data_IF_919996812212
#
_entry.id   IF_919996812212
#
_cell.length_a   1.000
_cell.length_b   1.000
_cell.length_c   1.000
_cell.angle_alpha   90.00
_cell.angle_beta   90.00
_cell.angle_gamma   90.00
#
_symmetry.space_group_name_H-M   'P 1'
#
loop_
_entity.id
_entity.type
_entity.pdbx_description
1 polymer ?
#
# COMPACT_ATOMS: atom_id res chain seq x y z
N UNK A 1 -37.90 -15.20 18.86
CA UNK A 1 -37.50 -16.19 17.64
C UNK A 1 -36.75 -15.36 16.24
N UNK A 2 -37.42 -14.31 16.05
CA UNK A 2 -36.56 -13.63 15.03
C UNK A 2 -35.12 -12.75 15.10
N UNK A 3 -35.33 -12.12 16.46
CA UNK A 3 -33.99 -11.59 16.91
C UNK A 3 -32.57 -12.61 16.77
N UNK A 4 -32.68 -13.69 17.56
CA UNK A 4 -31.60 -14.99 17.45
C UNK A 4 -31.83 -15.86 16.00
N UNK A 5 -32.17 -15.01 15.41
CA UNK A 5 -32.53 -15.97 13.99
C UNK A 5 -31.45 -14.97 13.01
N UNK A 6 -31.92 -13.53 13.41
CA UNK A 6 -30.71 -12.63 12.94
C UNK A 6 -29.40 -12.35 13.62
N UNK A 7 -29.26 -12.48 14.39
CA UNK A 7 -28.10 -12.90 15.05
C UNK A 7 -27.16 -13.95 14.58
N UNK A 8 -27.86 -14.93 14.44
CA UNK A 8 -27.21 -16.12 14.43
C UNK A 8 -26.80 -15.91 12.49
N UNK A 9 -27.82 -15.67 12.13
CA UNK A 9 -27.12 -14.80 10.25
C UNK A 9 -26.27 -14.23 10.09
N UNK A 10 -26.12 -13.25 10.97
CA UNK A 10 -25.51 -12.02 11.05
C UNK A 10 -23.97 -12.67 11.32
N UNK A 11 -23.90 -13.29 12.37
CA UNK A 11 -22.89 -14.41 12.81
C UNK A 11 -22.41 -15.23 11.52
N UNK A 12 -22.74 -16.16 11.07
CA UNK A 12 -22.38 -17.05 10.27
C UNK A 12 -22.20 -15.88 8.94
N UNK A 13 -23.07 -14.79 8.16
CA UNK A 13 -22.47 -14.29 7.18
C UNK A 13 -20.90 -13.47 7.64
N UNK A 14 -20.47 -12.78 8.80
CA UNK A 14 -19.37 -12.30 9.08
C UNK A 14 -18.22 -13.45 9.76
N UNK A 15 -18.46 -14.46 10.36
CA UNK A 15 -18.05 -15.65 10.23
C UNK A 15 -17.68 -16.76 8.39
N UNK A 16 -18.37 -16.24 7.95
CA UNK A 16 -18.05 -16.59 6.19
C UNK A 16 -17.27 -15.75 5.50
N UNK A 17 -17.35 -14.59 5.70
CA UNK A 17 -16.22 -13.55 4.51
C UNK A 17 -15.39 -13.35 5.79
N UNK A 18 -13.85 -13.84 5.40
CA UNK A 18 -12.69 -13.89 5.43
C UNK A 18 -12.33 -12.54 5.09
N UNK A 19 -12.80 -11.21 6.19
CA UNK A 19 -12.59 -10.07 5.84
C UNK A 19 -11.04 -9.60 5.51
N UNK A 20 -10.25 -10.32 6.30
CA UNK A 20 -8.75 -10.02 5.61
C UNK A 20 -8.48 -10.65 4.38
N UNK A 21 -8.99 -11.51 3.92
CA UNK A 21 -9.17 -11.59 2.03
C UNK A 21 -9.58 -11.13 1.52
N UNK A 22 -10.71 -10.39 1.62
CA UNK A 22 -11.77 -9.24 1.21
C UNK A 22 -10.91 -8.10 1.19
N UNK A 23 -10.88 -7.71 1.83
CA UNK A 23 -9.99 -6.35 2.33
C UNK A 23 -8.66 -6.04 1.24
N UNK A 24 -7.80 -7.57 1.28
CA UNK A 24 -6.20 -7.58 0.62
C UNK A 24 -6.82 -7.76 -0.67
N UNK A 25 -7.47 -9.08 -1.25
CA UNK A 25 -7.86 -9.32 -2.61
C UNK A 25 -8.43 -8.21 -2.96
N UNK A 26 -9.40 -7.74 -2.76
CA UNK A 26 -10.79 -7.51 -3.56
C UNK A 26 -9.67 -5.82 -3.02
N UNK A 27 -10.16 -5.00 -2.49
CA UNK A 27 -10.22 -3.41 -2.20
C UNK A 27 -8.63 -3.17 -2.78
N UNK A 28 -7.64 -3.73 -1.95
CA UNK A 28 -6.53 -3.12 -2.08
C UNK A 28 -5.84 -3.36 -3.67
N UNK A 29 -6.40 -4.37 -4.66
CA UNK A 29 -6.16 -4.66 -5.88
C UNK A 29 -7.09 -3.75 -6.63
N UNK A 30 -8.21 -3.01 -6.61
CA UNK A 30 -9.10 -2.45 -7.13
C UNK A 30 -8.09 -0.76 -6.88
N UNK A 31 -8.20 -0.33 -5.92
CA UNK A 31 -7.16 1.12 -5.09
C UNK A 31 -6.03 1.15 -5.77
N UNK A 32 -5.16 0.18 -5.83
CA UNK A 32 -3.65 0.21 -6.69
C UNK A 32 -3.61 0.17 -7.93
N UNK A 33 -4.47 0.03 -8.91
CA UNK A 33 -5.09 0.05 -10.00
C UNK A 33 -5.13 1.68 -10.38
N UNK A 34 -6.47 1.55 -9.46
CA UNK A 34 -7.15 2.67 -9.78
C UNK A 34 -6.30 4.14 -9.48
N UNK A 35 -5.41 3.98 -8.56
CA UNK A 35 -4.09 4.64 -8.21
C UNK A 35 -3.09 5.18 -9.49
N UNK A 36 -2.91 4.00 -10.05
CA UNK A 36 -2.04 3.06 -10.95
C UNK A 36 -2.11 4.41 -12.20
N UNK A 37 -3.08 3.88 -12.47
CA UNK A 37 -4.37 4.32 -14.11
C UNK A 37 -3.97 5.65 -13.69
N UNK A 38 -4.15 6.66 -13.09
CA UNK A 38 -3.86 8.20 -13.28
C UNK A 38 -2.61 8.77 -12.93
N UNK A 39 -1.30 7.77 -12.98
CA UNK A 39 0.26 8.57 -13.05
C UNK A 39 0.77 8.55 -14.09
N UNK A 40 1.11 9.55 -14.90
CA UNK A 40 1.70 9.86 -15.87
C UNK A 40 3.30 9.23 -16.04
N UNK A 41 3.38 8.50 -16.67
CA UNK A 41 5.02 7.62 -16.64
C UNK A 41 5.87 8.77 -17.45
N UNK A 42 5.84 9.88 -17.91
CA UNK A 42 6.64 10.73 -18.42
C UNK A 42 7.00 11.67 -17.92
N UNK A 43 5.91 12.01 -17.05
CA UNK A 43 6.49 12.95 -15.70
C UNK A 43 7.25 12.20 -14.62
N UNK A 44 7.01 10.96 -14.25
CA UNK A 44 7.38 10.20 -13.49
C UNK A 44 8.83 9.91 -13.98
N UNK A 45 9.28 9.41 -14.97
CA UNK A 45 10.37 9.33 -15.37
C UNK A 45 11.51 10.19 -14.88
N UNK A 46 10.79 11.70 -15.22
CA UNK A 46 11.59 12.74 -15.03
C UNK A 46 12.35 13.25 -13.30
N UNK A 47 11.29 12.04 -12.59
CA UNK A 47 11.67 11.69 -10.54
C UNK A 47 11.61 10.85 -10.50
N UNK A 48 12.19 9.77 -11.56
CA UNK A 48 12.65 8.39 -10.93
C UNK A 48 13.29 7.96 -10.07
N UNK A 49 14.82 8.56 -10.05
CA UNK A 49 15.04 8.65 -8.87
C UNK A 49 14.63 8.84 -7.57
N UNK A 50 14.46 10.07 -7.96
CA UNK A 50 13.17 10.39 -6.26
C UNK A 50 12.53 9.69 -5.91
N UNK A 51 11.65 9.31 -6.74
CA UNK A 51 10.26 7.90 -6.34
C UNK A 51 11.04 6.74 -6.20
N UNK A 52 11.92 6.53 -6.50
CA UNK A 52 12.40 5.06 -6.37
C UNK A 52 13.06 5.07 -5.42
N UNK A 53 13.89 5.77 -5.00
CA UNK A 53 15.01 6.39 -3.90
C UNK A 53 14.21 6.28 -2.67
N UNK A 54 13.01 6.88 -3.00
CA UNK A 54 11.88 7.22 -1.45
C UNK A 54 11.36 6.11 -1.34
N UNK A 55 10.82 5.41 -2.34
CA UNK A 55 9.85 4.35 -2.45
C UNK A 55 10.62 2.78 -1.75
N UNK A 56 11.91 2.60 -2.46
CA UNK A 56 12.82 1.10 -1.76
C UNK A 56 13.40 1.68 -0.73
N UNK A 57 14.23 2.60 -1.17
CA UNK A 57 15.59 2.52 -0.06
C UNK A 57 14.63 3.28 1.56
N UNK A 58 14.34 4.29 1.03
CA UNK A 58 13.27 5.17 2.24
C UNK A 58 12.49 4.37 2.94
N UNK A 59 11.75 3.50 2.16
CA UNK A 59 10.37 2.05 2.95
C UNK A 59 11.42 1.09 3.55
N UNK A 60 12.48 0.63 3.23
CA UNK A 60 13.45 -0.29 3.96
C UNK A 60 14.21 0.42 4.97
N UNK A 61 14.52 1.63 5.20
CA UNK A 61 14.98 2.14 6.38
C UNK A 61 13.80 2.48 6.96
N UNK A 62 12.87 3.03 5.92
CA UNK A 62 11.93 3.00 7.50
C UNK A 62 11.21 1.75 8.24
N UNK A 63 11.28 0.84 7.52
CA UNK A 63 10.99 -1.02 8.10
C UNK A 63 11.90 -1.12 9.32
N UNK A 64 12.99 -1.00 8.72
CA UNK A 64 14.44 -1.55 9.73
C UNK A 64 13.91 -0.47 11.11
N UNK A 65 13.97 0.98 10.75
CA UNK A 65 14.16 1.74 12.08
C UNK A 65 12.79 1.41 13.07
N UNK A 66 11.77 1.35 12.36
CA UNK A 66 10.24 1.64 12.74
C UNK A 66 10.33 0.51 13.45
N UNK A 67 11.00 -0.78 13.29
CA UNK A 67 10.94 -2.25 13.70
C UNK A 67 11.90 -1.88 14.98
N UNK A 68 13.48 -1.70 14.73
CA UNK A 68 14.10 -2.06 15.91
C UNK A 68 13.90 -1.34 16.89
N UNK A 69 13.13 0.27 16.61
CA UNK A 69 12.83 1.37 17.23
C UNK A 69 11.75 0.76 18.21
N UNK A 70 10.55 -0.22 17.50
CA UNK A 70 9.66 -0.43 18.58
C UNK A 70 10.66 -1.33 19.35
N UNK A 71 11.09 -2.29 18.92
CA UNK A 71 11.81 -3.65 19.56
C UNK A 71 12.59 -2.66 21.21
N UNK A 72 13.41 -2.01 20.93
CA UNK A 72 14.01 -1.06 21.65
C UNK A 72 13.46 -0.31 22.88
N UNK A 73 11.84 0.20 22.69
CA UNK A 73 10.71 0.75 23.15
C UNK A 73 9.71 -0.06 24.29
N UNK A 74 9.82 -1.36 23.40
CA UNK A 74 9.08 -2.10 24.36
C UNK A 74 9.50 -2.80 25.27
N UNK A 75 11.26 -2.54 25.52
CA UNK A 75 11.90 -2.35 26.95
C UNK A 75 11.92 -2.04 27.99
N UNK A 76 10.99 -0.56 27.62
CA UNK A 76 11.04 0.44 28.71
C UNK A 76 9.19 0.34 28.86
N UNK A 77 8.41 -0.56 28.47
CA UNK A 77 7.09 -0.77 28.67
C UNK A 77 6.65 -2.00 29.41
N UNK A 78 5.00 -2.86 29.68
CA UNK A 78 4.76 -3.56 29.89
C UNK A 78 4.59 -5.06 29.04
N UNK A 79 4.96 -4.67 27.39
CA UNK A 79 4.37 -4.89 26.58
C UNK A 79 5.21 -6.23 26.02
N UNK A 80 5.23 -7.12 25.55
CA UNK A 80 6.20 -7.89 24.99
C UNK A 80 6.31 -8.49 23.57
N UNK A 81 7.11 -7.95 22.40
CA UNK A 81 6.51 -8.51 21.49
C UNK A 81 8.10 -8.95 20.55
N UNK A 82 8.47 -10.25 19.85
CA UNK A 82 8.89 -10.17 19.22
C UNK A 82 9.58 -9.66 18.29
N UNK A 83 11.25 -9.45 17.96
CA UNK A 83 11.67 -8.84 17.01
C UNK A 83 11.50 -8.59 15.95
N UNK A 84 11.06 -10.20 15.58
CA UNK A 84 10.33 -10.01 13.90
C UNK A 84 8.98 -9.51 14.19
N UNK A 85 8.46 -9.74 14.70
CA UNK A 85 7.26 -8.75 15.01
C UNK A 85 6.55 -7.51 14.77
N UNK A 86 7.82 -6.87 15.61
CA UNK A 86 8.58 -5.52 15.62
C UNK A 86 8.54 -5.45 14.26
N UNK A 87 9.48 -5.69 13.08
CA UNK A 87 9.88 -5.79 12.30
C UNK A 87 8.80 -5.61 11.11
N UNK A 88 7.11 -6.86 11.61
CA UNK A 88 6.46 -6.94 10.50
C UNK A 88 5.65 -5.33 10.75
N UNK A 89 5.85 -5.43 12.44
CA UNK A 89 4.88 -3.71 12.32
C UNK A 89 5.87 -2.58 11.47
N UNK A 90 7.10 -2.63 11.79
CA UNK A 90 8.16 -1.77 10.58
C UNK A 90 7.28 -1.84 9.09
N UNK A 91 7.57 -2.80 8.62
CA UNK A 91 6.94 -3.23 7.41
C UNK A 91 5.40 -2.60 6.85
N UNK A 92 4.63 -2.96 7.65
CA UNK A 92 3.28 -2.36 7.69
C UNK A 92 2.76 -0.81 7.60
N UNK A 93 3.26 -0.59 8.38
CA UNK A 93 3.20 1.22 8.87
C UNK A 93 4.46 1.82 8.31
N UNK A 94 5.19 1.06 7.26
CA UNK A 94 6.42 2.09 6.64
C UNK A 94 5.60 2.35 5.69
N UNK A 95 4.57 2.47 4.40
CA UNK A 95 4.13 2.85 3.43
C UNK A 95 3.02 3.87 3.93
N UNK A 96 3.15 4.81 2.49
CA UNK A 96 2.34 6.24 3.49
C UNK A 96 1.14 6.68 2.17
N UNK A 97 -0.04 7.07 2.28
CA UNK A 97 -1.09 7.56 1.52
C UNK A 97 -1.35 8.86 1.48
N UNK A 98 -0.97 9.51 0.13
CA UNK A 98 -1.26 10.81 -0.26
C UNK A 98 -2.70 11.46 -0.25
N UNK A 99 -3.61 10.41 0.00
CA UNK A 99 -5.19 10.89 -0.28
C UNK A 99 -5.34 12.44 0.40
N UNK A 100 -5.02 12.36 1.74
CA UNK A 100 -5.41 13.33 2.93
C UNK A 100 -5.00 14.61 2.84
N UNK A 101 -3.22 14.58 2.18
CA UNK A 101 -2.53 15.42 1.75
C UNK A 101 -2.94 16.08 0.73
N UNK A 102 -2.93 15.10 -0.63
CA UNK A 102 -3.29 15.72 -2.28
C UNK A 102 -4.20 16.81 -2.06
N UNK A 103 -5.10 16.22 -1.38
CA UNK A 103 -6.50 17.80 -1.18
C UNK A 103 -5.70 18.59 -0.48
N UNK A 104 -5.04 19.00 0.81
CA UNK A 104 -4.40 19.96 1.27
C UNK A 104 -3.27 20.67 0.05
N UNK A 105 -2.34 19.62 -0.69
CA UNK A 105 -0.96 20.39 -1.19
C UNK A 105 -2.05 20.62 -2.81
N UNK A 106 -2.74 20.57 -3.07
CA UNK A 106 -3.70 21.07 -4.14
C UNK A 106 -4.24 22.47 -4.08
N UNK A 107 -4.93 22.45 -2.84
CA UNK A 107 -6.00 23.93 -2.53
C UNK A 107 -4.68 25.04 -1.92
N UNK A 108 -3.33 24.55 -1.70
CA UNK A 108 -2.37 25.24 -1.46
C UNK A 108 -1.44 26.10 -2.39
N UNK A 109 -1.95 25.26 -3.51
CA UNK A 109 -1.19 25.68 -5.10
C UNK A 109 0.00 24.96 -4.96
N UNK A 110 0.56 23.46 -4.09
CA UNK A 110 1.71 22.81 -3.85
C UNK A 110 2.43 23.05 -5.73
N UNK A 111 3.99 23.12 -5.71
CA UNK A 111 4.31 22.77 -7.07
C UNK A 111 4.11 21.46 -7.36
N UNK A 112 3.61 21.42 -8.84
CA UNK A 112 3.38 19.65 -9.56
C UNK A 112 4.17 18.98 -9.67
N UNK A 113 5.50 18.92 -9.45
CA UNK A 113 6.52 18.15 -8.99
C UNK A 113 6.09 17.55 -7.64
N UNK A 114 5.87 18.46 -6.71
CA UNK A 114 5.97 17.36 -5.26
C UNK A 114 4.90 16.80 -4.62
N UNK A 115 3.35 16.95 -6.06
CA UNK A 115 2.52 16.35 -5.70
C UNK A 115 2.92 14.94 -6.58
N UNK A 116 3.29 15.11 -7.39
CA UNK A 116 3.85 13.90 -8.49
C UNK A 116 4.75 12.87 -7.76
N UNK A 117 5.99 13.70 -7.38
CA UNK A 117 6.78 12.69 -6.32
C UNK A 117 6.08 11.94 -5.16
N UNK A 118 5.05 11.99 -4.34
CA UNK A 118 4.68 12.69 -3.49
C UNK A 118 3.72 11.05 -3.62
N UNK A 119 2.55 10.90 -4.49
CA UNK A 119 1.78 10.03 -5.49
C UNK A 119 2.99 9.11 -5.91
N UNK A 120 3.71 9.41 -6.86
CA UNK A 120 4.83 8.54 -7.32
C UNK A 120 5.40 7.19 -6.07
N UNK A 121 6.14 8.15 -5.06
CA UNK A 121 6.65 7.45 -3.83
C UNK A 121 5.59 6.71 -3.26
N UNK A 122 4.36 6.85 -2.86
CA UNK A 122 3.20 6.41 -2.70
C UNK A 122 2.92 4.55 -3.41
N UNK A 123 2.71 5.13 -4.58
CA UNK A 123 2.24 4.32 -5.18
C UNK A 123 3.32 3.24 -5.02
N UNK A 124 4.78 3.30 -4.99
CA UNK A 124 5.36 2.05 -5.31
C UNK A 124 5.94 1.73 -3.80
N UNK A 125 5.75 2.42 -2.62
CA UNK A 125 6.25 1.91 -1.33
C UNK A 125 5.04 1.13 -0.64
N UNK A 126 3.82 1.35 -1.18
CA UNK A 126 2.89 0.15 -1.42
C UNK A 126 3.25 -1.38 -1.35
N UNK A 127 3.85 -1.34 -2.97
CA UNK A 127 4.17 -2.12 -3.22
C UNK A 127 5.33 -3.06 -2.49
N UNK A 128 6.31 -2.08 -2.38
CA UNK A 128 7.45 -2.48 -1.36
C UNK A 128 7.13 -3.06 0.35
N UNK A 129 6.23 -2.14 0.45
CA UNK A 129 5.69 -2.75 2.05
C UNK A 129 5.12 -3.85 2.00
N UNK A 130 4.47 -4.14 1.26
CA UNK A 130 3.82 -5.50 1.17
C UNK A 130 4.60 -6.58 0.76
N UNK A 131 5.83 -6.43 -0.29
CA UNK A 131 6.83 -7.57 -0.25
C UNK A 131 7.69 -7.66 0.98
N UNK A 132 7.95 -6.68 1.52
CA UNK A 132 8.80 -6.60 3.01
C UNK A 132 7.75 -7.28 4.15
N UNK A 133 6.71 -7.20 3.74
CA UNK A 133 6.28 -7.37 4.73
C UNK A 133 5.55 -9.11 5.10
N UNK A 134 5.67 -9.84 3.57
CA UNK A 134 5.48 -11.14 2.76
C UNK A 134 6.69 -11.72 3.49
N UNK A 135 8.22 -11.27 3.37
CA UNK A 135 9.31 -11.97 3.40
C UNK A 135 9.39 -11.77 5.37
N UNK A 136 9.42 -10.76 5.68
CA UNK A 136 9.64 -10.73 7.29
C UNK A 136 8.40 -12.09 8.19
N UNK A 137 6.87 -12.03 7.69
CA UNK A 137 5.92 -12.98 7.91
C UNK A 137 6.38 -13.87 7.59
N UNK A 138 7.21 -14.77 6.48
CA UNK A 138 7.55 -15.50 6.14
C UNK A 138 8.70 -16.22 7.28
N UNK A 139 9.74 -14.90 7.73
CA UNK A 139 10.80 -15.35 8.34
C UNK A 139 9.97 -16.03 10.46
N UNK A 140 8.80 -15.15 10.40
CA UNK A 140 8.21 -15.57 11.46
C UNK A 140 7.68 -16.91 11.84
N UNK A 141 6.87 -16.98 10.14
CA UNK A 141 6.74 -18.53 10.33
C UNK A 141 7.35 -19.75 10.12
N UNK A 142 8.93 -19.32 9.83
CA UNK A 142 9.54 -20.73 9.35
C UNK A 142 11.01 -20.90 10.91
N UNK A 143 10.43 -19.57 11.76
CA UNK A 143 11.65 -19.63 12.98
C UNK A 143 12.84 -19.04 13.04
N UNK A 144 13.43 -19.17 11.70
CA UNK A 144 14.63 -19.22 11.40
C UNK A 144 14.81 -17.90 10.13
N UNK A 145 15.72 -16.52 10.56
CA UNK A 145 16.19 -15.97 9.49
C UNK A 145 16.90 -16.70 8.23
N UNK A 146 16.30 -16.20 6.76
CA UNK A 146 16.38 -16.81 5.92
C UNK A 146 17.94 -15.91 5.20
N UNK A 147 19.02 -16.66 5.00
CA UNK A 147 20.44 -16.36 4.48
C UNK A 147 19.82 -15.16 3.71
N UNK A 148 20.32 -14.22 3.87
CA UNK A 148 20.58 -12.80 2.52
C UNK A 148 20.62 -13.47 1.17
N UNK A 149 20.79 -14.60 0.97
CA UNK A 149 20.87 -14.99 -0.66
C UNK A 149 19.45 -15.43 -0.61
N UNK A 150 18.78 -16.00 0.02
CA UNK A 150 17.21 -16.87 0.36
C UNK A 150 16.18 -15.59 0.38
N UNK A 151 16.70 -14.86 1.47
CA UNK A 151 15.79 -13.11 0.73
C UNK A 151 15.57 -12.42 0.27
N UNK A 152 17.10 -12.43 -0.87
CA UNK A 152 17.12 -11.55 -1.90
C UNK A 152 16.11 -12.66 -3.12
N UNK A 153 16.67 -14.15 -3.26
CA UNK A 153 15.82 -14.81 -4.07
C UNK A 153 14.09 -14.59 -4.17
N UNK A 154 13.47 -14.58 -2.33
CA UNK A 154 12.25 -14.85 -2.22
C UNK A 154 12.15 -13.05 -2.93
N UNK A 155 12.35 -11.98 -2.96
CA UNK A 155 12.25 -10.61 -3.06
C UNK A 155 12.28 -10.47 -4.33
N UNK A 156 12.75 -11.06 -5.40
CA UNK A 156 13.39 -11.45 -6.79
C UNK A 156 12.09 -12.15 -7.23
N UNK A 157 11.56 -13.34 -6.70
CA UNK A 157 10.68 -13.86 -7.23
C UNK A 157 9.60 -13.18 -6.74
N UNK A 158 8.76 -12.73 -5.62
CA UNK A 158 7.38 -12.26 -5.24
C UNK A 158 7.58 -11.02 -6.26
N UNK A 159 8.73 -9.98 -6.25
CA UNK A 159 8.03 -8.49 -6.82
C UNK A 159 8.31 -8.94 -8.24
N UNK A 160 9.63 -9.58 -8.71
CA UNK A 160 9.98 -9.32 -10.65
C UNK A 160 9.07 -10.29 -10.87
N UNK A 161 8.43 -10.96 -10.35
CA UNK A 161 7.34 -12.46 -10.85
C UNK A 161 5.69 -11.50 -10.55
N UNK A 162 5.38 -10.20 -9.87
CA UNK A 162 4.48 -9.49 -9.64
C UNK A 162 4.42 -8.39 -10.70
N UNK A 163 6.03 -7.91 -10.94
CA UNK A 163 5.87 -7.60 -12.09
C UNK A 163 5.57 -7.47 -13.66
N UNK A 164 6.52 -8.89 -13.63
CA UNK A 164 6.10 -9.27 -14.93
C UNK A 164 4.72 -9.71 -15.03
N UNK A 165 4.19 -10.42 -14.35
CA UNK A 165 2.29 -10.69 -14.58
C UNK A 165 2.07 -9.49 -14.76
N UNK A 166 1.91 -8.52 -14.22
CA UNK A 166 1.35 -6.77 -14.51
C UNK A 166 1.36 -6.74 -15.93
N UNK A 167 2.68 -6.96 -16.12
CA UNK A 167 3.33 -6.35 -17.94
C UNK A 167 2.59 -7.17 -18.81
N UNK A 168 2.70 -8.85 -18.58
CA UNK A 168 1.83 -9.70 -19.72
C UNK A 168 0.93 -8.78 -19.67
N UNK A 169 0.21 -9.63 -18.38
CA UNK A 169 -1.88 -9.02 -18.43
C UNK A 169 -1.86 -7.51 -19.14
N UNK A 170 -0.93 -6.80 -18.34
CA UNK A 170 -1.44 -5.23 -19.02
C UNK A 170 -1.31 -4.98 -20.18
N UNK A 171 -0.66 -5.24 -21.22
CA UNK A 171 -0.48 -5.97 -22.10
C UNK A 171 -1.85 -6.63 -23.19
N UNK A 172 -1.43 -7.41 -22.81
CA UNK A 172 -2.93 -8.10 -23.06
C UNK A 172 -4.45 -7.06 -23.48
N UNK A 173 -4.12 -7.02 -21.81
CA UNK A 173 -5.60 -5.83 -21.90
C UNK A 173 -5.62 -4.59 -22.93
N UNK A 174 -4.21 -4.16 -22.95
CA UNK A 174 -3.92 -2.71 -23.66
C UNK A 174 -4.70 -3.05 -25.01
N UNK A 175 -3.63 -4.50 -25.82
CA UNK A 175 -4.51 -5.27 -26.97
C UNK A 175 -6.00 -5.08 -27.38
N UNK A 176 -6.66 -5.70 -26.35
CA UNK A 176 -8.31 -5.74 -26.08
C UNK A 176 -8.91 -4.70 -26.01
N UNK A 177 -8.22 -3.64 -25.19
CA UNK A 177 -9.16 -2.28 -25.59
C UNK A 177 -8.76 -1.70 -26.48
N UNK A 178 -7.48 -1.44 -27.19
CA UNK A 178 -7.50 -0.99 -28.52
C UNK A 178 -8.37 -1.68 -29.73
N UNK A 179 -9.03 -3.20 -29.98
CA UNK A 179 -9.92 -3.41 -30.54
C UNK A 179 -11.20 -3.14 -30.43
N UNK A 180 -11.84 -2.40 -29.40
CA UNK A 180 -13.23 -2.73 -28.95
C UNK A 180 -13.26 -0.78 -28.60
N UNK A 181 -14.03 -0.05 -29.31
CA UNK A 181 -14.47 1.35 -28.85
C UNK A 181 -15.95 1.61 -28.07
N UNK A 182 -15.96 0.77 -27.29
CA UNK A 182 -17.44 1.08 -25.86
C UNK A 182 -17.09 1.35 -24.65
N UNK A 183 -16.75 1.95 -24.18
CA UNK A 183 -16.47 2.65 -22.63
C UNK A 183 -17.35 1.53 -21.95
N UNK A 184 -18.65 0.78 -21.80
CA UNK A 184 -18.96 -0.46 -20.95
C UNK A 184 -17.88 -1.11 -21.16
N UNK A 185 -17.58 -1.97 -22.37
CA UNK A 185 -16.91 -3.20 -22.22
C UNK A 185 -15.28 -2.89 -21.61
N UNK A 186 -14.70 -1.65 -22.03
CA UNK A 186 -13.38 -1.51 -21.50
C UNK A 186 -13.80 -1.17 -19.99
N UNK A 187 -14.23 -1.02 -19.73
CA UNK A 187 -14.64 -0.65 -17.92
C UNK A 187 -14.78 -2.28 -17.63
N UNK A 188 -15.81 -2.93 -17.86
CA UNK A 188 -15.87 -4.11 -17.77
C UNK A 188 -14.33 -5.12 -17.99
N UNK A 189 -14.13 -4.74 -18.93
CA UNK A 189 -12.53 -5.98 -19.08
C UNK A 189 -11.30 -5.39 -18.33
N UNK A 190 -11.56 -3.86 -17.97
CA UNK A 190 -10.34 -3.72 -16.48
C UNK A 190 -10.68 -4.29 -15.52
N UNK A 191 -11.86 -4.27 -15.03
CA UNK A 191 -11.93 -4.27 -13.89
C UNK A 191 -12.36 -6.07 -13.60
N UNK A 192 -12.88 -6.82 -14.83
CA UNK A 192 -12.18 -8.41 -14.36
C UNK A 192 -10.83 -8.89 -14.82
N UNK A 193 -9.88 -7.74 -15.42
CA UNK A 193 -8.51 -7.76 -15.23
C UNK A 193 -7.90 -7.98 -13.83
N UNK A 194 -8.48 -6.75 -13.33
CA UNK A 194 -7.47 -6.67 -12.16
C UNK A 194 -7.77 -8.10 -10.94
N UNK A 195 -9.16 -8.03 -11.24
CA UNK A 195 -9.31 -9.24 -9.92
C UNK A 195 -8.78 -10.45 -10.46
N UNK A 196 -9.36 -10.30 -11.93
CA UNK A 196 -8.56 -11.98 -12.37
C UNK A 196 -6.83 -11.98 -12.02
N UNK A 197 -6.30 -10.94 -12.23
CA UNK A 197 -4.60 -10.86 -12.30
C UNK A 197 -4.33 -10.90 -10.90
N UNK A 198 -4.72 -10.30 -10.13
CA UNK A 198 -4.77 -10.38 -8.34
C UNK A 198 -5.13 -12.02 -8.18
N UNK A 199 -6.10 -12.25 -8.56
CA UNK A 199 -6.10 -14.09 -7.83
C UNK A 199 -5.12 -14.63 -8.69
N UNK A 200 -4.51 -14.38 -9.98
CA UNK A 200 -4.04 -15.26 -10.11
C UNK A 200 -2.04 -15.03 -9.46
N UNK A 201 -2.08 -13.80 -9.70
CA UNK A 201 -0.90 -13.65 -8.91
C UNK A 201 -0.96 -14.27 -7.70
N UNK A 202 -2.20 -14.32 -6.67
CA UNK A 202 -2.06 -15.04 -5.87
C UNK A 202 -1.58 -16.74 -5.51
N UNK A 203 -2.41 -17.04 -6.59
CA UNK A 203 -2.12 -18.82 -7.01
C UNK A 203 -0.73 -18.54 -8.05
N UNK A 204 -0.07 -18.00 -8.31
CA UNK A 204 1.55 -18.14 -8.41
C UNK A 204 2.57 -17.78 -7.39
N UNK A 205 2.14 -17.69 -6.35
CA UNK A 205 3.13 -16.66 -5.59
C UNK A 205 3.99 -15.58 -5.62
N UNK A 206 3.28 -14.30 -6.31
CA UNK A 206 3.81 -13.38 -6.87
C UNK A 206 3.07 -12.21 -6.37
N UNK A 207 3.67 -11.53 -6.01
CA UNK A 207 3.14 -9.66 -5.47
C UNK A 207 2.28 -9.48 -6.63
N UNK A 208 0.90 -9.66 -6.01
CA UNK A 208 -0.70 -8.80 -6.63
C UNK A 208 -0.18 -7.36 -6.61
N UNK A 209 -0.05 -7.07 -5.86
CA UNK A 209 0.05 -5.24 -5.26
C UNK A 209 0.90 -4.66 -6.38
N UNK A 210 2.21 -5.23 -6.79
CA UNK A 210 3.14 -5.13 -8.09
C UNK A 210 2.49 -5.07 -9.54
N UNK A 211 1.78 -6.23 -9.16
CA UNK A 211 1.07 -6.64 -10.65
C UNK A 211 0.17 -5.35 -10.59
N UNK A 212 -0.50 -5.19 -10.05
CA UNK A 212 -1.76 -3.99 -9.93
C UNK A 212 -1.38 -2.92 -10.33
N UNK A 213 -0.17 -2.45 -9.71
CA UNK A 213 0.64 -0.86 -10.25
C UNK A 213 0.69 -0.96 -11.75
N UNK A 214 2.05 -2.07 -11.87
CA UNK A 214 2.40 -2.02 -13.02
C UNK A 214 1.52 -2.36 -14.37
N UNK A 215 0.36 -3.02 -13.97
CA UNK A 215 -0.81 -3.06 -14.71
C UNK A 215 -1.24 -2.10 -15.34
N UNK A 216 -2.09 -1.25 -14.03
CA UNK A 216 -2.27 0.25 -13.68
C UNK A 216 -1.81 1.18 -14.68
N UNK A 217 -0.28 1.64 -15.06
CA UNK A 217 0.87 2.23 -15.40
C UNK A 217 0.69 2.11 -16.72
N UNK A 218 0.69 0.69 -17.37
CA UNK A 218 0.43 0.24 -18.89
C UNK A 218 -1.04 0.99 -19.42
N UNK A 219 -1.80 0.70 -18.91
CA UNK A 219 -2.98 1.31 -19.20
C UNK A 219 -3.39 2.20 -19.40
N UNK A 220 -3.10 3.03 -18.13
CA UNK A 220 -3.21 4.76 -17.54
C UNK A 220 -2.23 5.40 -19.06
N UNK A 221 -1.20 4.95 -19.78
CA UNK A 221 -0.42 5.38 -20.20
C UNK A 221 -0.63 5.30 -21.70
N UNK A 222 -0.19 3.93 -21.78
CA UNK A 222 -0.47 3.31 -23.46
C UNK A 222 -1.55 2.88 -23.38
N UNK A 223 -2.23 2.68 -23.07
CA UNK A 223 -3.61 2.31 -23.17
C UNK A 223 -4.69 3.53 -23.56
N UNK A 224 -4.09 4.63 -23.02
CA UNK A 224 -4.91 6.10 -22.98
C UNK A 224 -4.15 6.56 -24.66
N UNK A 225 -3.49 6.34 -24.47
CA UNK A 225 -2.43 7.25 -25.56
C UNK A 225 -2.96 6.60 -27.14
N UNK A 226 -3.29 4.90 -26.95
CA UNK A 226 -3.26 4.37 -28.66
C UNK A 226 -4.01 3.34 -28.59
N UNK A 227 -4.73 3.30 -27.46
CA UNK A 227 -6.01 2.23 -27.26
C UNK A 227 -7.31 3.29 -27.44
N UNK A 228 -7.44 3.86 -26.35
CA UNK A 228 -9.02 4.42 -26.16
C UNK A 228 -9.52 5.69 -26.84
N UNK A 229 -10.65 5.98 -27.26
CA UNK A 229 -11.06 7.62 -27.88
C UNK A 229 -10.66 8.61 -26.48
N UNK A 230 -11.01 9.25 -27.03
CA UNK A 230 -11.50 10.54 -25.59
C UNK A 230 -12.60 10.41 -24.92
N UNK A 231 -14.06 10.22 -25.34
CA UNK A 231 -14.93 9.24 -24.51
C UNK A 231 -14.79 8.59 -23.72
N UNK A 232 -14.42 7.24 -23.93
CA UNK A 232 -14.01 6.22 -23.11
C UNK A 232 -12.74 6.85 -22.31
N UNK A 233 -11.73 7.36 -22.59
CA UNK A 233 -10.41 7.74 -21.46
C UNK A 233 -11.69 8.45 -20.56
N UNK A 234 -12.58 9.41 -20.62
CA UNK A 234 -12.94 10.20 -19.64
C UNK A 234 -14.19 9.49 -18.88
N UNK A 235 -14.94 8.29 -19.76
CA UNK A 235 -15.75 7.63 -18.68
C UNK A 235 -15.27 6.81 -17.73
N UNK A 236 -13.35 5.88 -18.42
CA UNK A 236 -13.13 5.05 -17.53
C UNK A 236 -12.36 5.98 -16.14
N UNK A 237 -12.05 7.02 -16.59
CA UNK A 237 -11.19 7.82 -15.38
C UNK A 237 -12.11 7.92 -14.80
N UNK A 238 -13.57 8.80 -14.92
CA UNK A 238 -14.69 9.01 -13.94
C UNK A 238 -15.12 7.43 -12.66
N UNK A 239 -14.70 6.05 -13.82
CA UNK A 239 -15.44 5.13 -13.06
C UNK A 239 -14.87 4.73 -11.98
N UNK A 240 -13.06 4.73 -12.33
CA UNK A 240 -12.00 4.17 -12.04
C UNK A 240 -11.91 5.28 -10.47
N UNK A 241 -11.90 6.74 -10.73
CA UNK A 241 -12.13 7.63 -9.28
C UNK A 241 -13.07 7.37 -8.62
N UNK A 242 -14.25 6.99 -9.24
CA UNK A 242 -15.34 6.75 -8.43
C UNK A 242 -15.59 5.24 -7.30
N UNK A 243 -14.65 4.67 -7.95
CA UNK A 243 -14.30 3.22 -7.22
C UNK A 243 -13.45 3.72 -6.40
N UNK A 244 -12.22 4.55 -6.31
CA UNK A 244 -11.28 4.78 -5.63
C UNK A 244 -11.65 5.35 -4.10
N UNK A 245 -12.66 6.55 -4.60
CA UNK A 245 -13.22 7.26 -3.83
C UNK A 245 -14.19 6.39 -2.63
N UNK A 246 -15.17 5.74 -3.35
CA UNK A 246 -15.97 4.28 -2.53
C UNK A 246 -15.05 3.83 -1.88
N UNK A 247 -14.08 2.75 -2.41
CA UNK A 247 -13.30 2.11 -1.45
C UNK A 247 -12.81 2.39 -0.60
N UNK A 248 -11.87 3.90 -0.29
CA UNK A 248 -11.20 4.29 0.21
C UNK A 248 -12.12 5.35 1.73
N UNK A 249 -13.46 5.83 1.28
CA UNK A 249 -14.75 5.58 2.02
C UNK A 249 -14.75 4.89 2.93
N UNK A 250 -15.26 3.18 2.21
CA UNK A 250 -15.16 2.25 3.23
C UNK A 250 -14.30 1.60 4.22
N UNK A 251 -13.31 1.62 3.76
CA UNK A 251 -12.06 1.64 4.40
C UNK A 251 -11.72 2.59 5.79
N UNK A 252 -11.90 3.40 5.76
CA UNK A 252 -11.85 4.14 6.60
C UNK A 252 -12.87 4.01 7.66
N UNK A 253 -14.32 3.78 7.48
CA UNK A 253 -15.38 3.17 8.35
C UNK A 253 -15.22 2.18 9.15
N UNK A 254 -14.48 1.24 8.00
CA UNK A 254 -13.52 -0.16 8.59
C UNK A 254 -12.75 0.10 9.63
N UNK A 255 -12.06 0.75 9.29
CA UNK A 255 -11.08 1.53 10.41
C UNK A 255 -11.57 1.79 11.74
N UNK A 256 -12.52 2.92 11.49
CA UNK A 256 -13.50 3.57 12.44
C UNK A 256 -14.14 2.48 13.48
N UNK A 257 -14.65 1.26 12.93
CA UNK A 257 -15.67 0.45 13.49
C UNK A 257 -14.25 -0.43 14.28
N UNK A 258 -13.47 -0.46 13.55
CA UNK A 258 -12.39 -1.94 14.56
C UNK A 258 -11.59 -0.69 15.99
N UNK A 259 -11.60 0.10 15.54
CA UNK A 259 -10.95 1.08 16.85
C UNK A 259 -12.16 0.93 18.11
N UNK A 260 -13.41 0.53 17.67
CA UNK A 260 -14.64 0.41 19.27
C UNK A 260 -13.76 -0.56 19.68
N UNK A 261 -13.28 -1.47 19.00
CA UNK A 261 -13.26 -2.87 19.09
C UNK A 261 -12.09 -3.21 20.38
N UNK A 262 -10.93 -2.08 20.08
CA UNK A 262 -9.71 -2.37 21.03
C UNK A 262 -10.01 -1.80 22.52
N UNK A 263 -9.42 -2.80 23.30
CA UNK A 263 -8.94 -2.47 24.64
C UNK A 263 -8.40 -1.34 24.74
N UNK A 264 -8.30 0.04 25.23
CA UNK A 264 -7.11 0.73 25.43
C UNK A 264 -6.87 0.99 26.63
N UNK A 265 -5.07 0.14 27.37
CA UNK A 265 -4.83 0.24 28.69
C UNK A 265 -3.63 1.67 28.78
N UNK A 266 -3.47 1.91 29.86
CA UNK A 266 -2.52 3.06 29.69
C UNK A 266 -1.61 2.79 29.46
N UNK A 267 -0.59 1.52 29.00
CA UNK A 267 0.36 0.71 28.72
C UNK A 267 0.42 1.19 27.02
N UNK A 268 -0.68 0.71 26.47
CA UNK A 268 -0.90 1.03 25.32
C UNK A 268 -0.81 2.25 24.80
N UNK A 269 -1.60 3.02 25.29
CA UNK A 269 -2.12 4.42 24.92
C UNK A 269 -0.39 5.24 24.97
N UNK A 270 0.43 5.01 25.66
CA UNK A 270 1.60 5.21 25.89
C UNK A 270 2.81 5.21 24.98
N UNK A 271 2.70 3.60 24.57
CA UNK A 271 3.54 3.06 23.69
C UNK A 271 2.95 3.63 22.42
N UNK A 272 1.96 3.80 21.84
CA UNK A 272 1.05 4.37 21.02
C UNK A 272 1.68 5.30 20.77
N UNK A 273 1.75 6.46 21.56
CA UNK A 273 2.50 7.47 21.42
C UNK A 273 3.36 7.96 21.22
N UNK A 274 4.52 7.29 21.68
CA UNK A 274 5.87 6.88 21.44
C UNK A 274 6.25 6.25 19.91
N UNK A 275 4.90 5.18 19.40
CA UNK A 275 5.10 4.78 17.99
C UNK A 275 4.58 6.00 16.86
N UNK A 276 3.87 6.55 17.29
CA UNK A 276 3.79 8.05 16.65
C UNK A 276 5.08 8.89 16.44
N UNK A 277 5.17 9.31 17.79
CA UNK A 277 6.66 9.71 17.58
C UNK A 277 8.21 9.12 16.82
N UNK A 278 8.01 8.05 16.61
CA UNK A 278 8.98 6.95 15.97
C UNK A 278 8.67 7.26 15.06
N UNK A 279 7.32 6.81 14.18
CA UNK A 279 7.44 6.70 12.73
C UNK A 279 7.79 8.18 12.23
N UNK A 280 7.06 9.50 13.00
CA UNK A 280 7.68 10.66 12.23
C UNK A 280 9.14 10.85 12.49
N UNK A 281 9.65 10.58 13.32
CA UNK A 281 11.50 10.71 13.41
C UNK A 281 11.69 9.54 11.90
N UNK A 282 11.29 8.38 11.88
CA UNK A 282 11.58 7.86 10.66
C UNK A 282 11.36 8.38 9.11
N UNK A 283 10.30 8.76 9.28
CA UNK A 283 9.94 9.35 8.14
C UNK A 283 10.82 10.87 7.38
N UNK A 284 11.11 11.60 8.65
CA UNK A 284 11.97 12.79 8.51
C UNK A 284 13.19 12.09 8.54
N UNK A 285 13.90 11.05 9.15
CA UNK A 285 15.25 10.57 8.36
C UNK A 285 15.25 9.64 7.08
N UNK A 286 14.29 9.12 6.88
CA UNK A 286 14.28 8.41 5.39
C UNK A 286 13.97 9.17 4.32
N UNK A 287 12.93 10.18 4.61
CA UNK A 287 13.05 11.64 3.26
C UNK A 287 14.30 11.99 3.39
N UNK A 288 14.82 12.66 4.29
CA UNK A 288 16.28 13.56 4.71
C UNK A 288 17.53 12.66 4.25
N UNK A 289 17.35 11.59 3.89
CA UNK A 289 19.22 11.17 3.85
C UNK A 289 18.99 10.41 2.76
N UNK A 290 17.77 10.02 1.59
CA UNK A 290 17.71 10.17 0.41
C UNK A 290 18.42 11.38 -0.34
N UNK A 291 17.58 12.60 -0.06
CA UNK A 291 17.61 13.64 -0.24
C UNK A 291 19.12 14.20 -0.32
N UNK A 292 19.61 14.26 0.99
CA UNK A 292 20.86 14.56 1.49
C UNK A 292 22.00 13.82 0.26
N UNK A 293 21.62 12.51 -0.11
CA UNK A 293 23.12 11.39 -0.46
C UNK A 293 22.52 11.61 -2.06
N UNK A 294 21.26 12.21 -2.42
CA UNK A 294 21.24 12.34 -3.84
C UNK A 294 21.13 13.79 -3.98
N UNK A 295 21.21 14.58 -3.41
CA UNK A 295 21.10 15.76 -3.51
C UNK A 295 20.85 16.45 -4.80
N UNK A 296 21.36 16.85 -6.04
CA UNK A 296 21.79 17.01 -7.10
C UNK A 296 20.51 16.83 -7.85
N UNK A 297 20.38 15.01 -8.16
CA UNK A 297 19.13 14.40 -8.37
C UNK A 297 17.81 14.91 -7.98
N UNK A 298 18.01 15.15 -6.80
CA UNK A 298 16.84 15.56 -6.46
C UNK A 298 16.15 16.95 -6.47
N UNK A 299 16.19 17.44 -7.96
CA UNK A 299 15.81 18.70 -8.17
C UNK A 299 14.76 19.20 -7.95
N UNK A 300 13.79 19.03 -6.77
CA UNK A 300 13.00 19.69 -5.90
C UNK A 300 13.26 20.69 -5.81
N UNK A 301 11.88 21.85 -5.44
CA UNK A 301 11.83 22.91 -4.74
C UNK A 301 11.93 22.97 -3.62
N UNK A 302 12.56 24.48 -3.44
CA UNK A 302 12.83 24.74 -1.31
C UNK A 302 11.83 24.23 -0.60
N UNK A 303 11.66 23.58 0.39
CA UNK A 303 10.66 23.02 1.48
C UNK A 303 10.06 21.92 1.39
N UNK A 304 10.72 21.47 -0.11
CA UNK A 304 9.50 19.65 -0.98
C UNK A 304 9.93 18.96 0.56
N UNK A 305 10.93 18.91 1.05
CA UNK A 305 11.46 17.87 2.35
C UNK A 305 10.51 17.84 3.54
N UNK A 306 10.44 19.10 3.97
CA UNK A 306 9.37 19.11 4.82
C UNK A 306 7.80 18.75 4.62
N UNK A 307 7.08 19.33 3.30
CA UNK A 307 5.69 18.71 2.94
C UNK A 307 5.83 17.08 2.58
N UNK A 308 7.24 16.71 2.07
CA UNK A 308 7.04 15.24 1.96
C UNK A 308 7.39 14.36 3.51
N UNK A 309 7.78 15.29 4.13
CA UNK A 309 7.61 14.62 5.62
C UNK A 309 6.42 14.65 6.02
N UNK A 310 5.48 15.54 6.43
CA UNK A 310 4.41 15.62 7.12
C UNK A 310 3.55 15.09 5.78
N UNK A 311 3.74 15.08 4.80
CA UNK A 311 2.77 14.68 3.86
C UNK A 311 2.79 12.98 4.14
N UNK A 312 3.73 12.57 4.77
CA UNK A 312 3.44 10.77 5.20
C UNK A 312 2.74 10.54 6.19
N UNK A 313 1.50 10.47 5.91
CA UNK A 313 0.28 9.73 6.56
C UNK A 313 0.18 8.68 6.34
N UNK A 314 -0.11 7.35 7.17
CA UNK A 314 -0.63 6.64 6.66
C UNK A 314 -2.25 6.31 6.35
N UNK A 315 -2.34 4.75 5.53
CA UNK A 315 -3.44 4.60 5.17
C UNK A 315 -3.70 3.45 5.25
N UNK A 316 -5.20 2.59 4.99
CA UNK A 316 -5.28 1.53 4.98
C UNK A 316 -5.14 0.26 4.87
N UNK A 317 -3.81 0.25 3.49
CA UNK A 317 -3.37 -0.78 3.45
C UNK A 317 -2.39 -1.06 4.96
N UNK A 318 -1.71 -0.54 5.66
CA UNK A 318 -1.08 -0.41 6.93
C UNK A 318 -2.13 -1.62 8.11
N UNK A 319 -3.55 -1.14 7.97
CA UNK A 319 -4.35 -1.75 8.32
C UNK A 319 -5.05 -3.12 8.04
N UNK A 320 -4.97 -3.13 6.67
CA UNK A 320 -5.31 -4.26 5.67
C UNK A 320 -4.29 -5.21 6.05
N UNK A 321 -2.72 -5.10 6.24
CA UNK A 321 -1.97 -6.04 6.44
C UNK A 321 -1.66 -6.51 7.85
N UNK A 322 -2.34 -5.21 8.59
CA UNK A 322 -1.86 -5.84 10.20
C UNK A 322 -3.14 -6.92 10.69
N UNK A 323 -4.85 -6.77 10.13
CA UNK A 323 -5.75 -7.73 10.05
C UNK A 323 -5.38 -9.13 9.62
N UNK A 324 -4.44 -8.93 8.45
CA UNK A 324 -4.07 -10.29 7.22
C UNK A 324 -3.05 -11.24 8.43
N UNK A 325 -2.59 -10.84 9.56
CA UNK A 325 -1.81 -11.70 10.16
C UNK A 325 -2.90 -12.68 10.74
N UNK A 326 -2.16 -13.82 11.10
CA UNK A 326 -2.49 -15.09 12.01
C UNK A 326 -2.83 -14.51 13.17
N UNK A 327 -4.46 -15.15 13.10
CA UNK A 327 -4.90 -14.78 15.21
C UNK A 327 -3.29 -15.66 16.21
N UNK A 328 -2.97 -14.45 17.03
CA UNK A 328 -1.91 -14.57 18.04
C UNK A 328 -2.03 -13.40 18.76
N UNK A 329 -1.38 -13.79 20.07
CA UNK A 329 -1.09 -12.47 21.27
C UNK A 329 -0.16 -11.28 20.44
N UNK A 330 0.29 -12.15 19.72
CA UNK A 330 1.72 -11.02 18.85
C UNK A 330 0.90 -10.19 17.53
N UNK A 331 -0.38 -10.44 17.25
CA UNK A 331 -1.13 -10.24 16.16
C UNK A 331 -2.02 -8.43 16.93
N UNK A 332 -2.41 -9.45 17.92
CA UNK A 332 -3.48 -8.47 18.85
C UNK A 332 -2.56 -6.88 18.98
N UNK A 333 -1.33 -7.04 19.60
CA UNK A 333 -0.88 -6.03 20.20
C UNK A 333 -0.13 -5.20 18.42
N UNK A 334 0.11 -5.96 17.50
CA UNK A 334 0.30 -5.20 16.64
C UNK A 334 -0.60 -4.35 15.60
N UNK A 335 -2.00 -4.83 15.89
CA UNK A 335 -3.12 -4.53 15.53
C UNK A 335 -3.78 -3.14 15.89
N UNK A 336 -3.56 -3.62 17.65
CA UNK A 336 -3.51 -2.17 18.60
C UNK A 336 -2.66 -0.60 18.00
N UNK A 337 -1.41 -1.32 17.76
CA UNK A 337 -0.55 -0.21 17.84
C UNK A 337 -0.55 0.50 16.33
N UNK A 338 -1.60 -0.32 15.51
CA UNK A 338 -1.56 0.16 13.94
C UNK A 338 -2.94 1.32 14.04
N UNK A 339 -3.94 0.69 14.97
CA UNK A 339 -4.83 2.43 14.59
C UNK A 339 -3.82 3.35 16.28
#
# INVERSE_FOLDING_TARGET
>A
LGFHALHTLEQSLVESIDFSELLMQGMLSLLLFAGALHVDLSLLRTYRWQVTSLAVVGTTLSTLFIGLGLWALLSWTELELPLAYCLVFGALISPTDPIAVMGILKSAGAPGSVELVISGESLFNDGVSVVLFSLILAMVASGEAPSVTVAAQLLLEEAGGGALLGAVVGYVIYRMLKSIDSYQEEVLITLAAVLGAYALATRLHVSGPLAMVVMGLIIGNQGRSYAMSEQTKKNLDMFWELIDEILNAVLFVLIGLEVVLIQFSNSLLVTGLMVVALTLLSRLLTVGLPIAALGRLFRLPKGAWSVMTWGGLRGGISVALALSLPPSEPRDIVVSLTY
#
